data_IF_394285324007
#
_entry.id   IF_394285324007
#
_cell.length_a   1.000
_cell.length_b   1.000
_cell.length_c   1.000
_cell.angle_alpha   90.00
_cell.angle_beta   90.00
_cell.angle_gamma   90.00
#
_symmetry.space_group_name_H-M   'P 1'
#
loop_
_entity.id
_entity.type
_entity.pdbx_description
1 polymer ?
#
# COMPACT_ATOMS: atom_id res chain seq x y z
N UNK A 1 35.32 15.36 43.76
CA UNK A 1 34.18 15.35 43.10
C UNK A 1 33.91 16.40 41.85
N UNK A 2 33.51 15.63 40.70
CA UNK A 2 32.33 15.59 39.99
C UNK A 2 31.79 17.12 39.57
N UNK A 3 31.72 17.32 38.28
CA UNK A 3 30.85 16.93 37.06
C UNK A 3 31.29 17.16 35.68
N UNK A 4 32.02 16.09 35.05
CA UNK A 4 31.56 16.32 33.45
C UNK A 4 30.74 16.31 32.68
N UNK A 5 29.77 16.59 32.28
CA UNK A 5 28.88 16.44 31.69
C UNK A 5 28.85 15.69 30.34
N UNK A 6 28.37 14.38 30.75
CA UNK A 6 28.63 13.49 29.44
C UNK A 6 27.18 13.81 28.77
N UNK A 7 27.21 14.99 27.95
CA UNK A 7 26.04 14.94 26.47
C UNK A 7 26.94 14.81 25.54
N UNK A 8 27.17 13.09 25.45
CA UNK A 8 27.81 12.33 24.24
C UNK A 8 26.58 11.92 24.14
N UNK A 9 25.50 13.58 23.47
CA UNK A 9 24.31 13.62 22.31
C UNK A 9 25.07 13.22 21.38
N UNK A 10 25.80 11.41 21.24
CA UNK A 10 25.64 10.73 19.91
C UNK A 10 24.49 11.17 19.35
N UNK A 11 24.81 12.36 18.07
CA UNK A 11 23.29 12.65 17.61
C UNK A 11 23.16 11.32 16.99
N UNK A 12 22.07 10.42 17.23
CA UNK A 12 21.61 8.60 17.25
C UNK A 12 21.13 9.66 15.60
N UNK A 13 21.63 8.66 14.70
CA UNK A 13 21.40 8.89 13.33
C UNK A 13 20.46 7.62 12.95
N UNK A 14 19.53 7.62 14.21
CA UNK A 14 18.05 6.99 13.77
C UNK A 14 17.75 8.43 13.04
N UNK A 15 17.86 8.01 11.74
CA UNK A 15 17.24 8.40 10.61
C UNK A 15 16.25 7.94 10.60
N UNK A 16 15.19 8.19 11.11
CA UNK A 16 13.25 7.94 11.24
C UNK A 16 13.10 6.29 10.76
N UNK A 17 13.45 5.79 11.75
CA UNK A 17 12.79 4.30 11.85
C UNK A 17 11.34 4.77 12.46
N UNK A 18 10.64 5.75 12.13
CA UNK A 18 9.47 5.46 12.17
C UNK A 18 8.91 4.48 11.23
N UNK A 19 8.82 3.08 12.28
CA UNK A 19 8.37 2.03 11.56
C UNK A 19 6.78 2.07 10.69
N UNK A 20 7.10 3.06 9.52
CA UNK A 20 5.96 3.13 8.50
C UNK A 20 6.13 1.48 7.85
N UNK A 21 4.90 1.27 7.67
CA UNK A 21 4.48 0.06 6.54
C UNK A 21 4.09 0.67 5.20
N UNK A 22 4.98 1.47 4.42
CA UNK A 22 4.45 1.99 3.60
C UNK A 22 3.62 1.18 2.57
N UNK A 23 3.60 -0.42 2.39
CA UNK A 23 2.40 -0.93 1.67
C UNK A 23 1.17 -1.12 2.73
N UNK A 24 1.33 -0.77 3.93
CA UNK A 24 -0.01 -0.51 4.78
C UNK A 24 -0.22 0.32 4.95
N UNK A 25 0.45 1.83 4.86
CA UNK A 25 -0.12 2.88 4.53
C UNK A 25 -0.60 2.92 3.63
N UNK A 26 -0.24 2.52 2.05
CA UNK A 26 -0.64 2.89 1.00
C UNK A 26 -2.49 2.33 0.73
N UNK A 27 -2.40 1.16 1.50
CA UNK A 27 -3.41 0.12 1.57
C UNK A 27 -4.57 1.09 2.28
N UNK A 28 -4.27 1.56 3.29
CA UNK A 28 -5.11 2.45 4.01
C UNK A 28 -5.46 3.47 3.06
N UNK A 29 -4.62 4.31 2.49
CA UNK A 29 -4.77 5.37 1.71
C UNK A 29 -5.96 5.06 0.22
N UNK A 30 -5.99 3.88 -0.18
CA UNK A 30 -6.53 3.29 -1.23
C UNK A 30 -8.01 3.33 -0.70
N UNK A 31 -7.99 2.72 0.59
CA UNK A 31 -9.26 2.79 0.61
C UNK A 31 -10.16 4.23 1.61
N UNK A 32 -9.48 4.77 2.44
CA UNK A 32 -9.45 5.91 2.91
C UNK A 32 -9.70 7.21 1.69
N UNK A 33 -9.60 7.08 0.38
CA UNK A 33 -9.63 8.29 -0.48
C UNK A 33 -10.43 8.07 -1.28
N UNK A 34 -12.05 8.51 -0.95
CA UNK A 34 -13.70 8.62 -1.78
C UNK A 34 -13.50 8.30 -3.15
N UNK A 35 -12.36 9.43 -3.73
CA UNK A 35 -12.23 9.50 -4.97
C UNK A 35 -10.77 8.06 -5.69
N UNK A 36 -10.22 7.65 -5.07
CA UNK A 36 -9.63 6.88 -5.52
C UNK A 36 -10.22 5.31 -5.36
N UNK A 37 -10.60 5.48 -3.99
CA UNK A 37 -11.68 3.88 -3.90
C UNK A 37 -12.95 3.69 -5.35
N UNK A 38 -13.74 5.31 -5.30
CA UNK A 38 -14.80 4.76 -6.27
C UNK A 38 -14.20 4.76 -7.63
N UNK A 39 -12.82 5.25 -8.09
CA UNK A 39 -12.79 5.33 -9.14
C UNK A 39 -11.65 4.18 -9.69
N UNK A 40 -11.02 3.83 -9.35
CA UNK A 40 -9.64 3.20 -9.15
C UNK A 40 -10.02 1.28 -8.32
N UNK A 41 -10.30 1.65 -6.96
CA UNK A 41 -10.42 0.57 -6.37
C UNK A 41 -11.68 -0.49 -6.66
N UNK A 42 -13.22 0.28 -6.86
CA UNK A 42 -13.88 -0.12 -6.80
C UNK A 42 -14.01 -1.07 -7.62
N UNK A 43 -13.92 -0.36 -9.29
CA UNK A 43 -14.27 -0.55 -10.57
C UNK A 43 -13.14 -2.13 -11.04
N UNK A 44 -12.01 -1.85 -10.05
CA UNK A 44 -11.03 -3.28 -10.19
C UNK A 44 -11.19 -4.67 -9.47
N UNK A 45 -11.86 -4.37 -8.09
CA UNK A 45 -12.13 -5.25 -7.29
C UNK A 45 -13.55 -5.89 -7.83
N UNK A 46 -14.76 -5.19 -8.55
CA UNK A 46 -15.80 -5.69 -8.58
C UNK A 46 -15.49 -6.67 -10.60
N UNK A 47 -14.47 -6.09 -11.11
CA UNK A 47 -13.87 -6.88 -12.28
C UNK A 47 -13.48 -8.49 -12.22
N UNK A 48 -12.83 -8.17 -10.75
CA UNK A 48 -11.80 -9.35 -10.41
C UNK A 48 -12.60 -10.21 -10.29
N UNK A 49 -13.99 -9.86 -9.22
CA UNK A 49 -14.99 -10.63 -8.52
C UNK A 49 -15.88 -11.45 -9.65
N UNK A 50 -16.27 -10.56 -10.15
CA UNK A 50 -17.01 -10.85 -11.79
C UNK A 50 -15.74 -12.23 -12.51
N UNK A 51 -14.89 -12.27 -12.30
CA UNK A 51 -14.12 -12.50 -12.99
C UNK A 51 -13.68 -14.51 -12.59
N UNK A 52 -13.66 -14.15 -11.13
CA UNK A 52 -13.53 -15.21 -10.35
C UNK A 52 -14.72 -15.98 -10.30
N UNK A 53 -16.05 -15.42 -9.90
CA UNK A 53 -17.39 -16.10 -9.98
C UNK A 53 -17.66 -16.83 -11.45
N UNK A 54 -16.78 -16.23 -12.86
CA UNK A 54 -16.94 -17.15 -14.15
C UNK A 54 -15.85 -18.09 -13.99
N UNK A 55 -14.92 -18.27 -13.12
CA UNK A 55 -14.11 -19.30 -13.22
C UNK A 55 -13.49 -19.48 -14.28
N UNK A 56 -12.59 -17.87 -14.92
CA UNK A 56 -11.66 -17.69 -15.89
C UNK A 56 -10.33 -17.63 -14.79
N UNK A 57 -8.64 -18.21 -15.31
CA UNK A 57 -7.78 -17.53 -14.87
C UNK A 57 -7.41 -16.65 -15.51
N UNK A 58 -7.31 -15.38 -14.23
CA UNK A 58 -7.19 -14.30 -14.13
C UNK A 58 -6.08 -13.99 -13.37
N UNK A 59 -4.56 -13.53 -14.01
CA UNK A 59 -3.96 -13.08 -13.48
C UNK A 59 -4.29 -11.43 -12.26
N UNK A 60 -4.90 -12.00 -11.20
CA UNK A 60 -4.60 -11.23 -9.93
C UNK A 60 -3.73 -10.26 -10.23
N UNK A 61 -2.55 -10.68 -9.82
CA UNK A 61 -1.24 -9.72 -9.51
C UNK A 61 -1.13 -8.67 -11.07
N UNK A 62 -1.72 -9.18 -12.14
CA UNK A 62 -1.08 -8.17 -13.16
C UNK A 62 -2.83 -6.98 -13.69
N UNK A 63 -3.71 -7.72 -12.78
CA UNK A 63 -4.73 -6.84 -12.89
C UNK A 63 -4.58 -5.60 -11.95
N UNK A 64 -4.63 -5.69 -10.26
CA UNK A 64 -4.37 -5.15 -9.50
C UNK A 64 -2.58 -4.04 -9.33
N UNK A 65 -1.69 -4.77 -10.06
CA UNK A 65 -0.46 -4.10 -10.51
C UNK A 65 -0.65 -2.50 -10.97
N UNK A 66 -0.90 -2.25 -11.98
CA UNK A 66 -1.32 -1.22 -12.66
C UNK A 66 -2.37 -0.28 -11.28
N UNK A 67 -3.30 -1.06 -10.55
CA UNK A 67 -4.03 0.17 -9.58
C UNK A 67 -3.01 0.34 -8.93
N UNK A 68 -2.15 -0.67 -8.18
CA UNK A 68 -1.39 0.03 -7.05
C UNK A 68 -0.37 1.27 -7.40
N UNK A 69 0.25 0.88 -8.84
CA UNK A 69 1.12 2.16 -9.53
C UNK A 69 0.48 3.20 -9.52
N UNK A 70 -0.96 3.34 -9.88
CA UNK A 70 -2.08 4.49 -10.03
C UNK A 70 -1.56 5.21 -8.42
N UNK A 71 -2.21 4.06 -7.39
CA UNK A 71 -2.07 4.61 -5.73
C UNK A 71 -0.63 4.91 -5.34
N UNK A 72 0.57 4.42 -5.99
CA UNK A 72 2.07 5.01 -5.60
C UNK A 72 1.71 6.59 -5.64
N UNK A 73 1.19 6.33 -7.30
CA UNK A 73 1.48 7.70 -7.97
C UNK A 73 0.74 9.09 -7.25
N UNK A 74 -0.87 8.52 -7.15
CA UNK A 74 -1.79 9.38 -5.85
C UNK A 74 -1.08 9.50 -4.60
N UNK A 75 -0.54 9.14 -3.82
CA UNK A 75 0.00 8.97 -2.42
C UNK A 75 1.05 9.90 -2.90
N UNK A 76 2.34 10.16 -4.04
CA UNK A 76 3.53 10.54 -3.83
C UNK A 76 2.50 11.45 -4.28
N UNK A 77 1.71 11.85 -4.97
CA UNK A 77 1.30 13.42 -5.32
C UNK A 77 0.35 14.45 -4.06
N UNK A 78 -0.15 13.22 -3.28
CA UNK A 78 -1.06 13.78 -1.55
C UNK A 78 -0.09 14.49 -1.23
N UNK A 79 1.37 13.44 -0.79
CA UNK A 79 1.90 13.85 0.49
C UNK A 79 2.96 14.51 0.25
N UNK A 80 3.21 14.87 -0.95
CA UNK A 80 4.44 15.82 -1.76
C UNK A 80 6.15 14.53 -1.37
N UNK A 81 5.87 13.65 -1.55
CA UNK A 81 7.07 13.09 -0.98
C UNK A 81 8.39 13.23 -2.00
N UNK A 82 9.70 13.22 -1.28
CA UNK A 82 10.57 13.62 -1.88
C UNK A 82 11.10 12.11 -2.45
N UNK A 83 10.33 11.55 -2.73
CA UNK A 83 10.74 10.27 -3.62
C UNK A 83 9.80 9.61 -4.53
N UNK A 84 10.47 8.74 -5.82
CA UNK A 84 10.06 8.82 -6.83
C UNK A 84 8.74 8.07 -6.18
N UNK A 85 7.32 7.67 -6.91
CA UNK A 85 6.97 6.47 -6.80
C UNK A 85 7.16 5.29 -7.22
N UNK A 86 8.35 5.07 -8.04
CA UNK A 86 9.02 3.74 -8.27
C UNK A 86 9.69 3.33 -6.87
N UNK A 87 10.34 4.37 -6.48
CA UNK A 87 11.20 4.46 -5.51
C UNK A 87 10.12 4.09 -3.89
N UNK A 88 9.21 3.98 -3.96
CA UNK A 88 8.18 4.11 -2.74
C UNK A 88 8.37 2.46 -1.70
N UNK A 89 8.25 1.59 -2.62
CA UNK A 89 8.29 0.32 -2.03
C UNK A 89 8.69 -0.77 -3.22
N UNK A 90 9.67 -1.66 -2.36
CA UNK A 90 9.57 -2.70 -3.52
C UNK A 90 9.35 -3.73 -4.26
N UNK A 91 9.43 -4.43 -5.07
CA UNK A 91 8.28 -5.22 -5.78
C UNK A 91 7.93 -6.42 -4.86
N UNK A 92 8.73 -6.79 -4.02
CA UNK A 92 8.06 -7.40 -2.98
C UNK A 92 6.97 -7.48 -2.36
N UNK A 93 7.05 -6.09 -1.81
CA UNK A 93 6.05 -5.78 -0.97
C UNK A 93 5.22 -5.18 -1.93
N UNK A 94 4.96 -4.94 -3.01
CA UNK A 94 3.76 -4.83 -3.63
C UNK A 94 3.28 -6.21 -3.81
N UNK A 95 3.98 -7.43 -4.29
CA UNK A 95 3.43 -8.39 -3.97
C UNK A 95 2.61 -9.20 -2.85
N UNK A 96 2.88 -8.86 -2.01
CA UNK A 96 2.52 -8.73 -0.12
C UNK A 96 0.94 -8.33 -0.71
N UNK A 97 1.49 -6.95 -0.58
CA UNK A 97 0.15 -6.38 -0.81
C UNK A 97 -1.10 -6.49 -1.74
N UNK A 98 -0.43 -7.06 -2.72
CA UNK A 98 -1.78 -7.33 -3.92
C UNK A 98 -2.51 -8.93 -3.52
N UNK A 99 -1.48 -9.46 -2.79
CA UNK A 99 -2.34 -10.67 -1.83
C UNK A 99 -2.91 -10.29 -0.84
N UNK A 100 -2.32 -9.38 -0.06
CA UNK A 100 -3.50 -9.06 1.33
C UNK A 100 -4.49 -8.58 0.76
N UNK A 101 -4.73 -7.72 -0.40
CA UNK A 101 -6.21 -7.20 -0.72
C UNK A 101 -6.54 -8.57 -1.37
N UNK A 102 -6.51 -8.89 -2.02
CA UNK A 102 -6.87 -10.20 -2.81
C UNK A 102 -7.97 -11.05 -1.58
N UNK A 103 -6.68 -11.19 -0.61
CA UNK A 103 -7.11 -11.67 0.55
C UNK A 103 -8.51 -11.49 1.04
N UNK A 104 -8.32 -10.39 1.58
CA UNK A 104 -9.57 -9.32 2.25
C UNK A 104 -10.93 -9.26 1.37
N UNK A 105 -10.83 -9.02 -0.25
CA UNK A 105 -11.81 -9.72 -0.80
C UNK A 105 -12.04 -10.40 -1.18
N UNK A 106 -11.35 -11.46 -1.37
CA UNK A 106 -11.92 -12.85 -0.86
C UNK A 106 -12.99 -13.19 -0.03
N UNK A 107 -12.43 -12.91 1.52
CA UNK A 107 -13.02 -12.66 2.71
C UNK A 107 -14.32 -12.54 2.60
N UNK A 108 -14.22 -11.09 2.08
CA UNK A 108 -15.97 -9.88 1.55
C UNK A 108 -17.04 -10.52 1.10
N UNK A 109 -16.29 -11.37 -0.11
CA UNK A 109 -16.86 -12.12 -1.19
C UNK A 109 -17.60 -12.91 -0.48
N UNK A 110 -16.85 -14.06 0.19
CA UNK A 110 -17.46 -15.11 1.12
C UNK A 110 -18.45 -15.14 2.21
N UNK A 111 -18.10 -13.76 2.46
CA UNK A 111 -19.21 -13.14 3.64
C UNK A 111 -20.68 -12.45 2.84
N UNK A 112 -20.66 -12.48 1.73
CA UNK A 112 -21.64 -12.15 0.70
C UNK A 112 -22.10 -10.56 0.83
N UNK A 113 -20.81 -9.77 0.88
CA UNK A 113 -21.09 -8.63 1.04
C UNK A 113 -20.81 -8.42 -0.85
#
# INVERSE_FOLDING_TARGET
MKITEFINSEHDDKKTDLGFNVPEDLHIHMKNDPMFYRKQYYPRIAKLQDTLKRGEPVDVKKELLPMIAKAKDHYCAKYNLPKRPEDLMHDEEVDALIEKIYGEEMELISKGD
#
